data_IF_842471711101
#
_entry.id   IF_842471711101
#
_cell.length_a   1.000
_cell.length_b   1.000
_cell.length_c   1.000
_cell.angle_alpha   90.00
_cell.angle_beta   90.00
_cell.angle_gamma   90.00
#
_symmetry.space_group_name_H-M   'P 1'
#
loop_
_entity.id
_entity.type
_entity.pdbx_description
1 polymer ?
#
# COMPACT_ATOMS: atom_id res chain seq x y z
N UNK A 1 -69.02 7.00 -18.99
CA UNK A 1 -68.89 6.96 -20.62
C UNK A 1 -67.52 7.19 -20.87
N UNK A 2 -66.35 6.12 -21.00
CA UNK A 2 -65.33 6.24 -22.21
C UNK A 2 -64.75 5.31 -21.33
N UNK A 3 -64.19 4.45 -22.75
CA UNK A 3 -63.57 3.20 -22.88
C UNK A 3 -61.90 3.28 -22.25
N UNK A 4 -62.25 2.06 -21.47
CA UNK A 4 -60.50 1.46 -21.37
C UNK A 4 -60.13 0.99 -22.82
N UNK A 5 -58.54 1.56 -23.47
CA UNK A 5 -58.10 0.80 -24.23
C UNK A 5 -57.02 -0.06 -23.54
N UNK A 6 -57.12 -0.97 -23.57
CA UNK A 6 -55.89 -2.11 -23.46
C UNK A 6 -54.94 -2.11 -24.13
N UNK A 7 -54.06 -2.11 -23.89
CA UNK A 7 -52.71 -1.99 -24.94
C UNK A 7 -52.00 -3.34 -24.36
N UNK A 8 -51.80 -4.10 -24.95
CA UNK A 8 -51.11 -5.82 -24.47
C UNK A 8 -49.78 -5.60 -24.70
N UNK A 9 -48.85 -5.37 -23.65
CA UNK A 9 -47.29 -5.53 -24.11
C UNK A 9 -47.09 -6.75 -23.49
N UNK A 10 -46.35 -7.18 -24.93
CA UNK A 10 -45.66 -8.80 -24.29
C UNK A 10 -44.46 -8.40 -23.53
N UNK A 11 -44.46 -8.95 -22.78
CA UNK A 11 -43.17 -9.16 -21.84
C UNK A 11 -42.17 -10.35 -22.27
N UNK A 12 -40.77 -9.35 -23.21
CA UNK A 12 -40.10 -10.14 -23.38
C UNK A 12 -39.28 -10.97 -22.06
N UNK A 13 -38.77 -12.57 -22.11
CA UNK A 13 -38.50 -12.53 -20.99
C UNK A 13 -37.17 -12.40 -20.21
N UNK A 14 -37.03 -11.66 -19.32
CA UNK A 14 -36.28 -11.12 -18.50
C UNK A 14 -35.25 -12.79 -17.80
N UNK A 15 -34.18 -12.32 -18.19
CA UNK A 15 -32.88 -12.77 -17.54
C UNK A 15 -33.34 -13.07 -16.37
N UNK A 16 -33.79 -14.07 -15.61
CA UNK A 16 -33.19 -14.11 -14.09
C UNK A 16 -31.80 -14.38 -14.06
N UNK A 17 -31.09 -13.29 -13.77
CA UNK A 17 -29.84 -13.22 -12.96
C UNK A 17 -30.53 -13.89 -11.75
N UNK A 18 -30.34 -15.38 -11.46
CA UNK A 18 -29.45 -15.94 -9.97
C UNK A 18 -28.51 -14.82 -9.40
N UNK A 19 -28.54 -13.73 -8.97
CA UNK A 19 -27.62 -13.43 -8.18
C UNK A 19 -28.02 -14.36 -7.27
N UNK A 20 -26.75 -15.53 -7.24
CA UNK A 20 -26.45 -16.34 -6.37
C UNK A 20 -26.08 -15.28 -5.05
N UNK A 21 -27.36 -15.41 -3.91
CA UNK A 21 -26.95 -14.64 -2.89
C UNK A 21 -25.66 -15.56 -2.32
N UNK A 22 -24.49 -15.11 -2.87
CA UNK A 22 -23.26 -15.60 -1.88
C UNK A 22 -23.70 -14.15 -0.73
N UNK A 23 -23.87 -14.72 0.23
CA UNK A 23 -23.78 -13.95 1.35
C UNK A 23 -22.67 -12.53 0.70
N UNK A 24 -23.56 -11.70 0.65
CA UNK A 24 -22.38 -10.02 0.86
C UNK A 24 -21.83 -10.59 2.07
N UNK A 25 -20.62 -11.10 2.27
CA UNK A 25 -19.58 -11.22 3.20
C UNK A 25 -20.39 -9.75 4.00
N UNK A 26 -21.38 -9.58 4.56
CA UNK A 26 -21.72 -8.63 5.46
C UNK A 26 -20.07 -8.34 6.41
N UNK A 27 -19.33 -7.66 5.93
CA UNK A 27 -18.86 -6.92 7.53
C UNK A 27 -19.37 -7.20 8.68
N UNK A 28 -18.29 -8.48 9.02
CA UNK A 28 -19.55 -8.69 10.19
C UNK A 28 -20.27 -7.52 11.17
N UNK A 29 -21.87 -7.18 11.19
CA UNK A 29 -22.39 -6.10 11.63
C UNK A 29 -21.03 -5.62 12.27
N UNK A 30 -20.83 -4.78 12.06
CA UNK A 30 -20.02 -3.46 12.53
C UNK A 30 -20.08 -2.76 14.03
N UNK A 31 -21.60 -3.30 14.33
CA UNK A 31 -22.07 -2.95 15.50
C UNK A 31 -21.57 -3.06 17.15
N UNK A 32 -20.03 -3.01 16.95
CA UNK A 32 -19.70 -3.24 18.38
C UNK A 32 -18.03 -2.06 17.44
N UNK A 33 -17.85 -0.78 18.32
CA UNK A 33 -16.63 -0.15 17.87
C UNK A 33 -15.22 -0.61 17.55
N UNK A 34 -15.21 -1.77 16.88
CA UNK A 34 -13.64 -2.22 16.15
C UNK A 34 -13.80 -2.36 15.41
N UNK A 35 -12.88 -2.44 14.19
CA UNK A 35 -12.69 -2.78 12.79
C UNK A 35 -12.36 -4.25 12.82
N UNK A 36 -11.76 -4.80 14.16
CA UNK A 36 -11.43 -6.16 14.46
C UNK A 36 -12.17 -6.54 15.89
N UNK A 37 -12.84 -7.53 15.62
CA UNK A 37 -13.10 -8.19 16.86
C UNK A 37 -12.03 -9.17 17.65
N UNK A 38 -10.90 -8.46 17.82
CA UNK A 38 -9.72 -9.66 18.18
C UNK A 38 -10.55 -9.90 20.06
N UNK A 39 -10.82 -9.26 20.47
CA UNK A 39 -11.23 -9.60 21.85
C UNK A 39 -12.87 -9.22 22.33
N UNK A 40 -13.75 -9.62 22.29
CA UNK A 40 -15.09 -9.05 22.44
C UNK A 40 -15.34 -8.31 23.63
N UNK A 41 -14.47 -8.99 24.70
CA UNK A 41 -14.74 -8.52 25.88
C UNK A 41 -13.39 -7.94 26.47
N UNK A 42 -12.36 -7.61 25.87
CA UNK A 42 -11.24 -6.69 26.24
C UNK A 42 -11.86 -5.28 26.32
N UNK A 43 -12.25 -4.43 27.19
CA UNK A 43 -12.18 -2.83 26.87
C UNK A 43 -11.06 -2.59 26.42
N UNK A 44 -11.21 -1.51 25.58
CA UNK A 44 -10.42 -0.46 24.79
C UNK A 44 -9.95 0.35 26.16
N UNK A 45 -8.63 0.57 25.74
CA UNK A 45 -7.87 1.83 26.84
C UNK A 45 -8.39 3.25 26.74
N UNK A 46 -8.71 3.91 27.66
CA UNK A 46 -9.65 5.28 27.12
C UNK A 46 -9.18 5.97 26.54
N UNK A 47 -7.93 6.52 26.31
CA UNK A 47 -7.21 7.18 24.75
C UNK A 47 -7.50 7.07 24.06
N UNK A 48 -7.37 5.29 24.03
CA UNK A 48 -8.59 5.17 22.13
C UNK A 48 -9.78 5.36 21.86
N UNK A 49 -10.57 4.52 23.27
CA UNK A 49 -11.69 5.72 23.60
C UNK A 49 -11.88 6.71 23.52
N UNK A 50 -11.47 7.68 24.06
CA UNK A 50 -11.43 9.10 23.85
C UNK A 50 -11.20 9.47 22.85
N UNK A 51 -10.27 9.06 22.25
CA UNK A 51 -9.98 9.71 20.31
C UNK A 51 -11.01 9.37 19.85
N UNK A 52 -11.36 7.95 19.65
CA UNK A 52 -12.26 7.39 18.28
C UNK A 52 -14.04 7.60 18.94
N UNK A 53 -13.96 7.46 20.51
CA UNK A 53 -15.93 7.71 20.53
C UNK A 53 -16.45 8.22 19.91
N UNK A 54 -16.11 9.21 19.22
CA UNK A 54 -17.08 9.71 17.62
C UNK A 54 -16.45 9.70 16.49
N UNK A 55 -15.37 8.80 16.36
CA UNK A 55 -15.55 8.35 14.71
C UNK A 55 -15.48 6.86 14.17
N UNK A 56 -16.74 6.13 15.30
CA UNK A 56 -17.17 4.71 15.11
C UNK A 56 -18.28 5.23 13.78
N UNK A 57 -18.50 6.02 14.13
CA UNK A 57 -19.51 6.33 13.15
C UNK A 57 -18.75 6.61 11.38
N UNK A 58 -17.40 7.53 12.02
CA UNK A 58 -16.83 7.92 10.70
C UNK A 58 -16.04 6.75 10.49
N UNK A 59 -15.80 5.54 10.52
CA UNK A 59 -15.25 4.35 9.93
C UNK A 59 -16.28 3.99 9.60
N UNK A 60 -17.54 3.33 9.89
CA UNK A 60 -19.01 2.96 9.09
C UNK A 60 -19.56 3.57 8.37
N UNK A 61 -19.53 5.01 8.15
CA UNK A 61 -19.87 5.77 7.40
C UNK A 61 -18.90 6.23 6.11
N UNK A 62 -18.16 6.40 6.40
CA UNK A 62 -16.89 7.07 5.56
C UNK A 62 -15.98 5.93 5.11
N UNK A 63 -15.36 5.31 6.10
CA UNK A 63 -13.97 4.59 5.64
C UNK A 63 -14.21 3.36 4.68
N UNK A 64 -15.26 2.57 5.56
CA UNK A 64 -15.28 1.36 5.03
C UNK A 64 -16.34 1.23 3.46
N UNK A 65 -17.26 2.46 3.15
CA UNK A 65 -18.05 2.68 2.18
C UNK A 65 -16.90 3.31 0.97
N UNK A 66 -15.94 3.93 1.68
CA UNK A 66 -14.86 4.08 0.22
C UNK A 66 -13.49 3.23 0.60
N UNK A 67 -13.58 2.29 1.39
CA UNK A 67 -12.62 1.15 0.86
C UNK A 67 -13.55 0.15 -0.36
N UNK A 68 -14.56 0.50 -0.27
CA UNK A 68 -16.07 -0.05 -1.52
C UNK A 68 -15.67 0.18 -2.73
N UNK A 69 -15.45 1.47 -2.59
CA UNK A 69 -15.89 2.92 -3.74
C UNK A 69 -14.61 2.97 -4.83
N UNK A 70 -13.27 3.22 -3.78
CA UNK A 70 -12.12 3.45 -4.18
C UNK A 70 -11.11 2.27 -4.42
N UNK A 71 -11.50 0.98 -3.91
CA UNK A 71 -10.73 0.17 -4.10
C UNK A 71 -11.03 -1.10 -4.27
N UNK A 72 -12.36 -1.44 -4.80
CA UNK A 72 -13.24 -2.68 -5.98
C UNK A 72 -13.63 -1.66 -6.96
N UNK A 73 -13.63 -2.82 -7.95
CA UNK A 73 -14.54 -2.39 -9.11
C UNK A 73 -15.13 -4.02 -9.74
N UNK A 74 -15.81 -3.92 -10.21
CA UNK A 74 -16.41 -5.02 -10.81
C UNK A 74 -15.69 -5.65 -12.12
N UNK A 75 -15.46 -6.87 -12.10
CA UNK A 75 -14.92 -7.90 -12.95
C UNK A 75 -15.33 -8.21 -14.19
N UNK A 76 -15.44 -7.80 -15.10
CA UNK A 76 -15.37 -8.93 -16.20
C UNK A 76 -14.99 -9.83 -16.87
N UNK A 77 -15.26 -11.55 -16.15
CA UNK A 77 -14.50 -11.94 -17.13
C UNK A 77 -14.98 -12.91 -18.50
N UNK A 78 -14.49 -13.18 -19.25
CA UNK A 78 -14.89 -13.78 -20.75
C UNK A 78 -13.99 -15.05 -20.65
N UNK A 79 -14.55 -16.01 -21.18
CA UNK A 79 -13.78 -17.18 -21.40
C UNK A 79 -14.06 -18.07 -22.66
N UNK A 80 -13.18 -18.01 -23.44
CA UNK A 80 -13.50 -18.34 -24.70
C UNK A 80 -12.27 -19.53 -24.93
N UNK A 81 -13.23 -20.20 -26.61
CA UNK A 81 -12.06 -21.15 -26.75
C UNK A 81 -10.81 -20.15 -27.72
N UNK A 82 -9.89 -20.99 -28.38
CA UNK A 82 -8.88 -20.98 -29.48
C UNK A 82 -9.69 -20.06 -30.34
N UNK A 83 -10.72 -20.79 -31.02
CA UNK A 83 -10.93 -19.98 -32.25
C UNK A 83 -12.40 -18.87 -31.97
N UNK A 84 -12.38 -18.75 -30.54
CA UNK A 84 -13.03 -17.63 -30.23
C UNK A 84 -14.23 -17.86 -29.66
N UNK A 85 -14.69 -19.01 -29.75
CA UNK A 85 -16.29 -19.47 -29.26
C UNK A 85 -16.56 -19.44 -27.81
N UNK A 86 -17.73 -18.96 -27.69
CA UNK A 86 -17.61 -18.77 -25.80
C UNK A 86 -17.85 -20.27 -25.19
N UNK A 87 -16.94 -19.83 -23.71
CA UNK A 87 -17.19 -21.68 -22.99
C UNK A 87 -17.98 -21.66 -22.01
N UNK A 88 -19.24 -22.29 -22.14
CA UNK A 88 -19.57 -22.30 -21.08
C UNK A 88 -19.42 -23.21 -19.87
N UNK A 89 -20.78 -23.26 -18.10
CA UNK A 89 -20.26 -23.92 -17.42
C UNK A 89 -19.13 -24.11 -17.15
N UNK A 90 -18.28 -23.25 -17.56
CA UNK A 90 -16.56 -23.19 -16.99
C UNK A 90 -16.81 -22.89 -15.69
N UNK A 91 -16.22 -24.01 -14.44
CA UNK A 91 -16.38 -23.25 -13.00
C UNK A 91 -14.70 -22.40 -12.80
N UNK A 92 -15.14 -21.29 -12.68
CA UNK A 92 -13.78 -20.30 -12.23
C UNK A 92 -13.63 -20.30 -10.53
N UNK A 93 -12.69 -20.09 -10.42
CA UNK A 93 -12.20 -19.14 -9.22
C UNK A 93 -11.64 -18.24 -9.45
N UNK A 94 -11.28 -17.48 -8.57
CA UNK A 94 -10.81 -15.85 -8.64
C UNK A 94 -10.41 -15.66 -7.37
N UNK A 95 -9.37 -15.85 -7.07
CA UNK A 95 -8.33 -15.33 -5.93
C UNK A 95 -7.63 -14.53 -6.07
N UNK A 96 -7.63 -13.16 -5.21
CA UNK A 96 -6.80 -12.06 -4.68
C UNK A 96 -5.24 -12.70 -4.55
N UNK A 97 -4.22 -12.40 -5.04
CA UNK A 97 -2.93 -12.54 -4.59
C UNK A 97 -1.87 -11.29 -3.59
N UNK A 98 -2.52 -10.85 -4.50
CA UNK A 98 -1.87 -8.96 -3.96
C UNK A 98 -2.66 -8.07 -4.43
N UNK A 99 -2.73 -7.65 -2.74
CA UNK A 99 -3.44 -6.42 -3.40
C UNK A 99 -2.71 -4.77 -4.24
N UNK A 100 -3.06 -3.82 -5.18
CA UNK A 100 -2.60 -2.60 -5.81
C UNK A 100 -1.86 -1.65 -4.58
N UNK A 101 -2.78 -1.38 -3.27
CA UNK A 101 -2.04 -0.89 -2.33
C UNK A 101 -0.91 -1.80 -1.63
N UNK A 102 -0.18 -1.11 -1.18
CA UNK A 102 1.60 -1.39 -0.89
C UNK A 102 1.13 -1.31 0.49
N UNK A 103 0.93 -2.26 1.49
CA UNK A 103 1.38 -2.37 3.13
C UNK A 103 2.50 -2.82 3.17
N UNK A 104 3.19 -2.21 3.77
CA UNK A 104 4.88 -2.66 4.22
C UNK A 104 5.34 -2.75 5.84
N UNK A 105 6.55 -3.15 5.75
CA UNK A 105 7.30 -3.03 6.68
C UNK A 105 9.25 -3.01 6.67
N UNK A 106 9.63 -2.18 7.29
CA UNK A 106 10.90 -1.38 7.02
C UNK A 106 11.81 -2.54 6.66
N UNK A 107 11.99 -3.77 7.28
CA UNK A 107 12.85 -4.35 7.58
C UNK A 107 12.30 -6.24 7.11
N UNK A 108 11.15 -5.76 6.13
CA UNK A 108 10.67 -6.99 5.45
C UNK A 108 11.81 -7.81 4.83
N UNK A 109 12.57 -7.21 3.88
CA UNK A 109 13.95 -7.30 3.21
C UNK A 109 15.36 -7.53 4.13
N UNK A 110 15.84 -7.25 4.88
CA UNK A 110 16.50 -7.03 6.01
C UNK A 110 16.16 -8.35 7.18
N UNK A 111 15.21 -8.57 7.40
CA UNK A 111 15.14 -9.03 8.82
C UNK A 111 16.00 -10.53 8.32
N UNK A 112 16.22 -11.07 9.58
CA UNK A 112 17.75 -11.84 9.60
C UNK A 112 17.00 -13.23 9.97
N UNK A 113 15.95 -13.87 10.91
CA UNK A 113 15.62 -14.68 11.34
C UNK A 113 14.54 -15.19 9.68
N UNK A 114 14.81 -16.48 9.45
CA UNK A 114 14.42 -16.88 7.90
C UNK A 114 12.63 -16.90 8.06
N UNK A 115 12.38 -17.59 9.47
CA UNK A 115 10.64 -17.67 10.25
C UNK A 115 10.21 -16.14 9.84
N UNK A 116 10.47 -15.27 10.75
CA UNK A 116 10.36 -13.95 10.74
C UNK A 116 10.20 -12.97 9.45
N UNK A 117 10.79 -13.44 8.22
CA UNK A 117 10.42 -12.65 7.13
C UNK A 117 9.37 -13.71 6.44
N UNK A 118 9.62 -14.82 6.96
CA UNK A 118 8.68 -15.48 6.02
C UNK A 118 6.99 -15.04 6.57
N UNK A 119 6.91 -14.76 7.77
CA UNK A 119 5.88 -14.26 7.99
C UNK A 119 5.40 -12.89 7.88
N UNK A 120 6.49 -12.37 8.02
CA UNK A 120 6.55 -10.47 7.23
C UNK A 120 5.87 -10.98 5.83
N UNK A 121 6.59 -11.56 4.79
CA UNK A 121 6.29 -11.61 3.62
C UNK A 121 5.11 -12.55 3.63
N UNK A 122 4.25 -13.05 4.45
CA UNK A 122 2.99 -13.22 4.25
C UNK A 122 1.67 -12.39 4.77
N UNK A 123 2.64 -10.93 4.84
CA UNK A 123 1.39 -10.05 5.46
C UNK A 123 2.03 -8.37 4.38
N UNK A 124 2.87 -8.61 4.24
CA UNK A 124 3.43 -6.99 3.68
C UNK A 124 4.17 -7.41 1.70
N UNK A 125 3.83 -6.69 1.31
CA UNK A 125 4.18 -6.72 -0.16
C UNK A 125 5.19 -5.33 -0.72
N UNK A 126 5.56 -4.78 0.53
CA UNK A 126 6.26 -3.54 0.52
C UNK A 126 7.57 -3.40 1.55
N UNK A 127 8.30 -2.64 0.84
CA UNK A 127 9.75 -2.11 1.87
C UNK A 127 10.23 -1.30 1.69
N UNK A 128 10.19 0.05 2.28
CA UNK A 128 10.91 1.24 2.67
C UNK A 128 12.36 0.68 3.26
N UNK A 129 13.50 0.26 3.13
CA UNK A 129 14.35 -0.12 4.36
C UNK A 129 14.95 0.91 4.62
N UNK A 130 15.04 1.01 6.10
CA UNK A 130 15.31 1.86 7.23
C UNK A 130 16.64 2.21 7.08
N UNK A 131 18.07 1.21 6.74
CA UNK A 131 19.40 1.59 7.07
C UNK A 131 20.28 1.35 5.74
N UNK A 132 20.12 0.48 4.65
CA UNK A 132 20.59 -0.55 3.35
C UNK A 132 20.88 0.67 2.54
N UNK A 133 19.72 1.67 2.43
CA UNK A 133 19.54 2.43 1.28
C UNK A 133 20.67 4.11 1.18
N UNK A 134 20.73 3.94 3.11
CA UNK A 134 21.42 5.70 3.29
C UNK A 134 22.66 5.61 2.34
N UNK A 135 23.23 6.47 1.89
CA UNK A 135 24.53 6.68 1.27
C UNK A 135 26.05 6.21 2.09
N UNK A 136 25.94 6.44 3.17
CA UNK A 136 27.06 6.30 4.12
C UNK A 136 27.18 4.56 4.01
N UNK A 137 26.26 3.81 3.75
CA UNK A 137 26.19 1.93 3.86
C UNK A 137 26.96 1.30 2.62
N UNK A 138 26.87 2.52 1.53
CA UNK A 138 27.97 2.21 -0.03
C UNK A 138 28.32 2.91 -0.42
N UNK A 139 29.04 3.51 0.05
CA UNK A 139 29.88 4.34 -0.62
C UNK A 139 31.11 4.49 0.26
N UNK A 140 32.01 3.51 0.40
CA UNK A 140 32.97 3.70 1.35
C UNK A 140 34.28 4.48 0.78
N UNK A 141 33.84 5.21 0.01
CA UNK A 141 35.06 6.36 -0.96
C UNK A 141 34.64 7.03 -1.96
N UNK A 142 35.35 8.17 -2.36
CA UNK A 142 34.83 8.93 -3.75
C UNK A 142 34.95 8.08 -4.73
N UNK A 143 33.50 8.50 -5.55
CA UNK A 143 33.33 7.87 -6.84
C UNK A 143 33.43 5.85 -6.15
N UNK A 144 33.44 5.20 -5.25
CA UNK A 144 33.18 4.16 -5.21
C UNK A 144 32.03 3.59 -4.35
N UNK A 145 31.61 2.58 -5.20
CA UNK A 145 30.24 1.94 -4.63
C UNK A 145 30.23 0.40 -4.35
N UNK A 146 29.60 0.26 -3.19
CA UNK A 146 29.65 -1.29 -3.28
C UNK A 146 28.15 -1.61 -2.71
N UNK A 147 27.55 -1.92 -3.87
CA UNK A 147 26.21 -2.41 -4.14
C UNK A 147 25.97 -3.75 -3.59
N UNK A 148 26.66 -4.75 -3.06
CA UNK A 148 26.48 -6.12 -2.72
C UNK A 148 24.80 -6.58 -2.22
N UNK A 149 25.18 -5.24 -0.92
CA UNK A 149 24.31 -5.87 -0.15
C UNK A 149 22.66 -5.35 -0.68
N UNK A 150 23.06 -4.46 -1.20
CA UNK A 150 21.88 -3.49 -1.85
C UNK A 150 21.00 -5.00 -3.25
N UNK A 151 22.15 -5.00 -3.89
CA UNK A 151 21.99 -6.33 -4.92
C UNK A 151 21.17 -7.62 -4.08
N UNK A 152 21.51 -8.00 -3.28
CA UNK A 152 20.94 -9.50 -2.67
C UNK A 152 19.48 -8.90 -2.12
N UNK A 153 19.24 -7.97 -1.47
CA UNK A 153 17.81 -7.25 -1.11
C UNK A 153 17.21 -6.97 -2.51
N UNK A 154 17.25 -6.31 -3.49
CA UNK A 154 16.71 -6.33 -4.76
C UNK A 154 16.63 -7.61 -5.29
N UNK A 155 17.43 -8.15 -5.68
CA UNK A 155 17.09 -9.66 -6.27
C UNK A 155 15.93 -10.56 -5.18
N UNK A 156 16.11 -10.38 -3.61
CA UNK A 156 14.83 -10.83 -2.73
C UNK A 156 13.93 -10.47 -2.96
N UNK A 157 13.91 -9.39 -3.05
CA UNK A 157 12.25 -8.59 -3.09
C UNK A 157 11.79 -8.59 -4.32
N UNK A 158 12.60 -8.82 -5.78
CA UNK A 158 12.08 -8.93 -7.11
C UNK A 158 11.63 -10.63 -7.09
N UNK A 159 12.33 -11.73 -6.29
CA UNK A 159 12.05 -13.09 -6.63
C UNK A 159 10.75 -13.48 -5.75
N UNK A 160 10.46 -13.02 -4.34
CA UNK A 160 9.32 -12.50 -3.16
C UNK A 160 8.22 -11.21 -3.97
N UNK A 161 7.90 -10.98 -5.37
CA UNK A 161 7.30 -10.01 -5.45
C UNK A 161 6.94 -8.74 -4.74
N UNK A 162 8.13 -8.05 -3.57
CA UNK A 162 8.02 -7.13 -2.95
C UNK A 162 8.49 -6.07 -4.02
N UNK A 163 7.75 -4.95 -3.65
CA UNK A 163 7.73 -3.61 -3.95
C UNK A 163 8.74 -2.87 -3.17
N UNK A 164 9.57 -2.07 -3.67
CA UNK A 164 10.94 -1.28 -2.87
C UNK A 164 10.55 0.24 -2.85
N UNK A 165 10.98 1.07 -1.76
CA UNK A 165 11.04 2.36 -2.33
C UNK A 165 12.18 2.79 -1.23
N UNK A 166 13.09 3.17 -2.55
CA UNK A 166 14.61 3.64 -2.03
C UNK A 166 14.31 4.88 -0.85
N UNK A 167 15.22 4.79 -0.02
CA UNK A 167 14.93 5.53 1.01
C UNK A 167 16.53 6.29 1.57
N UNK A 168 16.92 6.90 1.23
CA UNK A 168 16.64 8.27 0.26
C UNK A 168 17.92 8.58 -1.01
N UNK A 169 18.16 8.91 -2.22
CA UNK A 169 18.99 9.52 -2.33
C UNK A 169 19.91 10.37 -1.94
N UNK A 170 19.25 11.68 -1.27
CA UNK A 170 20.32 12.90 -0.90
C UNK A 170 20.19 13.21 0.34
N UNK A 171 21.20 12.76 1.13
CA UNK A 171 21.79 12.84 2.65
C UNK A 171 21.81 11.69 3.40
N UNK A 172 22.84 11.67 4.32
CA UNK A 172 23.52 10.73 5.24
C UNK A 172 24.44 10.32 4.64
N UNK A 173 25.42 11.26 4.29
CA UNK A 173 26.90 11.09 3.89
C UNK A 173 27.87 10.31 4.07
N UNK A 174 28.57 9.86 3.19
CA UNK A 174 29.77 9.12 3.93
C UNK A 174 30.96 10.05 4.10
N UNK A 175 31.38 9.35 5.40
CA UNK A 175 32.59 10.22 6.52
C UNK A 175 33.73 10.76 5.31
N UNK A 176 34.42 10.44 4.36
CA UNK A 176 34.73 11.29 3.18
C UNK A 176 34.01 12.15 2.98
N UNK A 177 33.02 12.60 2.57
CA UNK A 177 32.16 13.42 1.99
C UNK A 177 32.68 14.94 2.99
N UNK A 178 32.73 14.81 4.13
CA UNK A 178 33.33 16.00 5.10
C UNK A 178 34.47 16.67 4.13
N UNK A 179 35.49 15.63 3.65
CA UNK A 179 36.51 16.07 2.95
C UNK A 179 36.73 17.46 2.28
N UNK A 180 35.42 17.41 1.41
CA UNK A 180 35.09 17.91 0.31
C UNK A 180 35.28 19.60 0.61
N UNK A 181 35.94 20.30 0.21
CA UNK A 181 36.30 21.96 0.32
C UNK A 181 35.06 22.87 0.48
N UNK A 182 34.02 22.01 -0.47
CA UNK A 182 33.23 23.48 -1.62
C UNK A 182 31.98 22.61 -1.44
N UNK A 183 30.82 24.21 -1.19
CA UNK A 183 29.42 23.07 -1.44
C UNK A 183 29.24 22.86 -2.95
N UNK A 184 29.69 23.05 -3.81
CA UNK A 184 30.03 22.86 -4.77
C UNK A 184 30.44 21.45 -5.57
N UNK A 185 31.47 21.01 -4.63
CA UNK A 185 31.71 19.77 -4.87
C UNK A 185 30.88 18.69 -4.06
N UNK A 186 30.37 19.02 -2.93
CA UNK A 186 29.46 18.28 -2.23
C UNK A 186 27.85 18.01 -3.02
N UNK A 187 27.66 19.20 -3.92
CA UNK A 187 26.38 19.25 -4.60
C UNK A 187 26.82 18.52 -5.59
N UNK A 188 27.45 18.70 -6.30
CA UNK A 188 28.35 17.73 -6.80
C UNK A 188 28.18 16.00 -7.28
N UNK A 189 28.95 15.77 -6.01
CA UNK A 189 29.17 14.52 -5.22
C UNK A 189 27.38 14.07 -4.87
N UNK A 190 26.53 14.71 -4.52
CA UNK A 190 25.12 14.34 -4.21
C UNK A 190 24.32 14.08 -5.39
N UNK A 191 24.65 14.56 -6.60
CA UNK A 191 24.40 14.37 -7.89
C UNK A 191 24.75 13.42 -8.65
N UNK A 192 26.03 12.90 -8.10
CA UNK A 192 26.80 11.80 -8.61
C UNK A 192 26.41 10.32 -7.91
N UNK A 193 26.10 10.50 -7.05
CA UNK A 193 25.35 9.91 -6.45
C UNK A 193 23.62 8.96 -6.57
N UNK A 194 22.86 10.37 -6.38
CA UNK A 194 21.21 9.85 -6.98
C UNK A 194 21.28 9.27 -8.20
N UNK A 195 22.61 9.67 -9.11
CA UNK A 195 22.59 9.44 -10.35
C UNK A 195 23.07 7.93 -11.03
N UNK A 196 24.09 7.26 -10.04
CA UNK A 196 24.89 5.89 -9.55
C UNK A 196 23.62 4.72 -9.13
N UNK A 197 23.10 5.70 -8.41
CA UNK A 197 21.63 4.67 -7.48
C UNK A 197 20.47 4.57 -8.79
N UNK A 198 20.11 5.68 -9.81
CA UNK A 198 19.30 5.64 -10.55
C UNK A 198 19.29 4.68 -11.92
N UNK A 199 20.72 4.86 -12.09
CA UNK A 199 21.26 4.28 -13.59
C UNK A 199 21.37 2.69 -13.16
N UNK A 200 21.63 2.23 -12.07
CA UNK A 200 21.54 0.81 -11.33
C UNK A 200 20.57 0.35 -11.13
N UNK A 201 19.30 0.55 -10.20
CA UNK A 201 18.21 0.33 -9.90
C UNK A 201 16.82 1.15 -10.52
N UNK A 202 17.00 1.74 -11.45
CA UNK A 202 15.48 2.44 -12.09
C UNK A 202 14.87 0.98 -12.84
N UNK A 203 14.85 -0.07 -12.75
CA UNK A 203 14.08 -0.85 -13.73
C UNK A 203 13.94 -1.76 -12.51
N UNK A 204 14.14 -2.15 -11.27
CA UNK A 204 13.74 -2.79 -10.37
C UNK A 204 13.33 -2.62 -8.92
N UNK A 205 13.76 -1.34 -8.60
CA UNK A 205 13.08 -0.06 -7.47
C UNK A 205 11.99 0.60 -8.08
N UNK A 206 11.39 0.55 -7.65
CA UNK A 206 9.59 1.09 -7.64
C UNK A 206 9.26 2.60 -7.49
N UNK A 207 9.64 3.02 -6.58
CA UNK A 207 9.66 4.48 -5.94
C UNK A 207 11.42 4.82 -5.39
N UNK A 208 11.28 6.45 -5.81
CA UNK A 208 12.82 6.51 -5.50
C UNK A 208 12.39 7.99 -4.58
N UNK A 209 12.28 7.89 -3.20
CA UNK A 209 12.64 9.32 -2.21
C UNK A 209 14.18 10.25 -2.40
N UNK A 210 13.54 11.35 -3.46
CA UNK A 210 14.72 12.01 -3.47
C UNK A 210 15.36 12.55 -2.08
N UNK A 211 14.76 13.50 -1.13
CA UNK A 211 14.73 13.79 0.30
C UNK A 211 14.24 13.35 1.23
N UNK A 212 14.75 13.49 2.80
CA UNK A 212 13.88 13.00 3.16
C UNK A 212 13.97 13.78 4.65
N UNK A 213 12.65 14.67 5.36
CA UNK A 213 12.94 15.35 6.18
C UNK A 213 13.41 16.83 5.95
N UNK A 214 13.02 17.05 4.72
CA UNK A 214 13.68 18.23 4.51
C UNK A 214 13.90 19.54 5.43
N UNK A 215 12.82 19.56 6.41
CA UNK A 215 13.10 20.67 7.62
C UNK A 215 13.78 20.13 8.95
N UNK A 216 14.75 19.10 8.73
CA UNK A 216 15.50 18.76 9.83
C UNK A 216 17.36 19.04 9.15
N UNK A 217 17.15 20.51 8.88
CA UNK A 217 18.40 20.64 8.01
C UNK A 217 19.50 21.03 9.18
N UNK A 218 18.86 20.84 10.28
CA UNK A 218 20.25 21.08 11.74
C UNK A 218 21.36 19.71 12.07
N UNK A 219 20.74 18.75 10.86
CA UNK A 219 21.30 17.66 11.05
C UNK A 219 22.49 17.54 10.16
N UNK A 220 23.69 18.53 10.52
CA UNK A 220 24.87 18.03 9.40
C UNK A 220 24.42 16.63 8.46
N UNK A 221 25.09 15.75 8.70
CA UNK A 221 24.90 14.45 8.32
C UNK A 221 23.69 14.41 7.05
N UNK A 222 23.13 14.90 7.37
CA UNK A 222 21.52 14.71 6.46
C UNK A 222 20.82 15.98 5.33
N UNK A 223 21.86 17.26 5.74
CA UNK A 223 22.03 18.17 4.99
C UNK A 223 22.09 17.73 3.32
N UNK A 224 21.36 18.33 2.60
CA UNK A 224 21.33 18.48 1.10
C UNK A 224 22.17 20.14 0.97
N UNK A 225 23.29 19.78 0.04
CA UNK A 225 24.05 21.09 -0.37
C UNK A 225 23.95 21.60 -1.77
N UNK A 226 23.32 21.23 -2.68
CA UNK A 226 22.30 21.40 -3.95
C UNK A 226 21.14 22.02 -3.56
N UNK A 227 20.72 23.00 -4.52
CA UNK A 227 19.75 23.29 -4.83
C UNK A 227 18.43 22.34 -4.96
N UNK A 228 17.50 22.23 -4.11
CA UNK A 228 16.80 20.98 -4.58
C UNK A 228 15.79 20.60 -5.57
N UNK A 229 15.19 21.95 -5.56
CA UNK A 229 14.37 22.09 -6.86
C UNK A 229 15.55 21.90 -8.31
N UNK A 230 16.38 22.74 -8.21
CA UNK A 230 17.04 22.09 -9.28
C UNK A 230 17.57 20.82 -9.83
N UNK A 231 18.27 20.17 -8.50
CA UNK A 231 18.38 18.58 -8.24
C UNK A 231 17.78 17.52 -8.36
N UNK A 232 15.85 17.87 -8.57
CA UNK A 232 14.68 17.02 -8.52
C UNK A 232 14.60 17.34 -10.02
N UNK A 233 14.82 18.59 -10.51
CA UNK A 233 14.52 18.44 -11.66
C UNK A 233 15.55 17.81 -13.29
N UNK A 234 16.18 17.91 -12.78
CA UNK A 234 17.67 17.41 -13.38
C UNK A 234 17.58 15.70 -13.04
N UNK A 235 17.23 15.39 -12.05
CA UNK A 235 16.89 13.94 -12.28
C UNK A 235 15.63 13.61 -12.90
N UNK A 236 14.35 14.30 -12.97
CA UNK A 236 13.34 14.30 -13.64
C UNK A 236 13.89 14.12 -15.14
N UNK A 237 14.29 15.07 -15.11
CA UNK A 237 15.00 15.09 -16.81
C UNK A 237 15.49 14.09 -17.36
N UNK A 238 16.39 13.18 -16.72
CA UNK A 238 17.09 12.54 -16.58
C UNK A 238 16.47 11.06 -16.70
N UNK A 239 15.75 11.04 -15.95
CA UNK A 239 14.94 9.56 -15.69
C UNK A 239 13.21 9.59 -15.61
N UNK A 240 12.97 10.42 -17.04
CA UNK A 240 11.65 10.87 -16.96
C UNK A 240 10.55 9.51 -16.72
N UNK A 241 11.05 8.56 -17.17
CA UNK A 241 9.72 7.04 -16.65
C UNK A 241 9.66 6.89 -15.07
N UNK A 242 11.18 7.23 -14.07
CA UNK A 242 11.20 6.73 -12.23
C UNK A 242 10.33 7.50 -12.11
N UNK A 243 9.58 6.94 -11.00
CA UNK A 243 8.53 7.59 -10.13
C UNK A 243 9.53 8.00 -8.79
N UNK A 244 10.05 9.88 -8.72
CA UNK A 244 10.09 10.26 -7.97
C UNK A 244 9.41 10.94 -7.19
N UNK A 245 9.51 10.80 -5.85
CA UNK A 245 9.25 11.52 -4.55
C UNK A 245 9.84 12.68 -3.52
N UNK A 246 9.54 13.04 -2.73
CA UNK A 246 10.04 13.67 -1.47
C UNK A 246 9.56 13.41 -0.25
N UNK A 247 9.99 13.44 0.93
CA UNK A 247 9.33 13.45 2.26
C UNK A 247 9.40 15.04 2.78
N UNK A 248 8.44 15.86 3.19
CA UNK A 248 8.38 16.91 3.26
C UNK A 248 7.08 17.53 4.81
N UNK A 249 6.67 16.11 5.23
CA UNK A 249 5.80 15.82 6.47
C UNK A 249 6.29 14.85 7.06
N UNK A 250 5.57 15.20 8.59
CA UNK A 250 6.29 13.77 9.66
C UNK A 250 4.53 13.64 10.39
N UNK A 251 3.75 14.34 10.26
CA UNK A 251 2.66 14.43 11.00
C UNK A 251 1.36 14.23 10.54
N UNK A 252 0.33 13.67 10.75
CA UNK A 252 -1.36 13.84 10.39
C UNK A 252 -1.88 15.02 11.09
N UNK A 253 -1.51 15.73 12.19
CA UNK A 253 -1.96 16.62 12.61
C UNK A 253 -2.06 18.41 12.15
N UNK A 254 -2.81 19.16 12.47
CA UNK A 254 -2.89 20.80 11.83
C UNK A 254 -2.10 21.78 11.72
N UNK A 255 -0.68 21.16 12.79
CA UNK A 255 0.38 22.07 12.98
C UNK A 255 1.37 21.64 11.73
N UNK A 256 1.54 20.42 11.54
CA UNK A 256 2.48 19.35 10.48
C UNK A 256 1.65 19.51 9.24
N UNK A 257 1.11 20.15 8.39
CA UNK A 257 0.36 19.79 6.76
C UNK A 257 1.23 19.23 6.00
N UNK A 258 0.80 18.18 5.13
CA UNK A 258 1.54 18.07 4.06
C UNK A 258 1.30 19.78 3.51
N UNK A 259 2.69 20.00 2.50
CA UNK A 259 2.55 21.01 1.65
C UNK A 259 1.36 20.46 0.52
N UNK A 260 1.05 22.40 0.54
CA UNK A 260 -0.10 22.18 -0.71
C UNK A 260 0.35 21.44 -1.99
N UNK A 261 -0.85 20.67 -2.93
CA UNK A 261 -0.15 20.54 -4.20
C UNK A 261 -0.03 21.36 -4.85
N UNK A 262 -0.34 22.64 -5.28
CA UNK A 262 -0.03 23.81 -5.45
C UNK A 262 1.88 24.08 -5.34
N UNK A 263 2.39 24.09 -3.75
CA UNK A 263 3.41 24.45 -3.36
C UNK A 263 4.28 22.81 -3.57
N UNK A 264 4.29 21.79 -4.19
CA UNK A 264 4.64 20.67 -3.90
C UNK A 264 5.21 20.72 -5.54
N UNK A 265 4.04 20.91 -6.67
CA UNK A 265 4.28 21.01 -7.81
C UNK A 265 5.02 21.80 -8.26
N UNK A 266 4.84 23.45 -7.68
CA UNK A 266 5.70 24.36 -8.03
C UNK A 266 7.34 24.12 -7.65
N UNK A 267 8.13 23.20 -6.62
CA UNK A 267 9.45 23.44 -5.82
C UNK A 267 9.70 21.78 -6.90
N UNK A 268 8.75 21.14 -6.71
CA UNK A 268 8.98 19.49 -7.59
C UNK A 268 8.43 19.64 -8.52
N UNK A 269 8.35 19.91 -9.98
CA UNK A 269 7.84 19.24 -11.50
C UNK A 269 7.80 18.15 -11.99
N UNK A 270 6.76 17.78 -12.08
CA UNK A 270 6.45 16.22 -12.26
C UNK A 270 6.67 14.97 -11.27
N UNK A 271 6.48 15.69 -9.71
CA UNK A 271 7.18 14.93 -9.29
C UNK A 271 5.52 13.93 -9.04
N UNK A 272 5.96 12.44 -8.48
CA UNK A 272 4.82 11.53 -8.51
C UNK A 272 4.04 11.01 -7.20
N UNK A 273 4.85 11.32 -6.11
CA UNK A 273 4.45 11.23 -4.73
C UNK A 273 5.29 11.92 -3.66
N UNK A 274 4.61 12.38 -2.58
CA UNK A 274 5.10 13.17 -1.07
C UNK A 274 4.83 11.69 -0.39
N UNK A 275 6.17 11.57 0.42
CA UNK A 275 6.13 10.37 1.71
C UNK A 275 5.83 11.68 2.92
N UNK A 276 5.20 11.19 3.69
CA UNK A 276 5.43 11.45 5.07
C UNK A 276 5.39 10.61 6.25
N UNK A 277 6.26 11.00 7.55
CA UNK A 277 6.44 10.10 8.77
C UNK A 277 5.16 10.36 9.58
N UNK A 278 4.73 9.33 10.00
CA UNK A 278 3.63 9.47 11.01
C UNK A 278 4.30 8.63 12.45
N UNK A 279 5.14 8.95 13.10
CA UNK A 279 5.75 8.73 14.17
C UNK A 279 4.99 8.78 15.98
N UNK A 280 4.02 8.14 15.93
CA UNK A 280 3.22 8.55 17.43
C UNK A 280 3.84 8.03 18.77
N UNK A 281 3.62 8.75 19.73
CA UNK A 281 3.59 10.10 19.87
C UNK A 281 4.39 11.10 20.11
N UNK A 282 4.51 11.80 18.38
CA UNK A 282 5.36 12.91 19.02
C UNK A 282 5.06 14.58 19.55
N UNK A 283 3.45 14.94 19.45
CA UNK A 283 2.97 15.51 20.24
C UNK A 283 1.35 15.54 20.10
N UNK A 284 0.67 15.01 19.68
CA UNK A 284 -0.62 14.71 19.34
C UNK A 284 -0.77 13.29 18.63
N UNK A 285 -1.89 12.28 19.14
CA UNK A 285 -2.64 10.93 18.46
C UNK A 285 -3.61 12.06 17.42
N UNK A 286 -3.40 11.43 16.09
CA UNK A 286 -4.31 11.61 15.14
C UNK A 286 -5.61 10.71 14.89
N UNK A 287 -6.64 10.73 15.41
CA UNK A 287 -7.89 10.06 14.96
C UNK A 287 -7.88 9.67 13.52
N UNK A 288 -8.45 8.62 13.12
CA UNK A 288 -9.30 8.29 11.92
C UNK A 288 -9.23 9.18 10.82
N UNK A 289 -10.46 10.09 11.29
CA UNK A 289 -11.05 11.16 10.58
C UNK A 289 -9.93 12.45 10.58
N UNK A 290 -8.89 12.54 11.26
CA UNK A 290 -7.96 13.59 11.02
C UNK A 290 -6.88 13.11 10.22
N UNK A 291 -6.95 11.68 9.97
CA UNK A 291 -5.85 11.38 8.77
C UNK A 291 -6.32 11.48 7.44
N UNK A 292 -7.91 10.97 7.21
CA UNK A 292 -8.63 11.36 6.25
C UNK A 292 -8.54 13.15 5.64
N UNK A 293 -8.88 13.56 6.76
CA UNK A 293 -8.78 14.92 6.33
C UNK A 293 -7.39 15.40 5.45
N UNK A 294 -6.18 14.43 6.30
CA UNK A 294 -5.38 15.52 5.50
C UNK A 294 -5.19 14.89 4.49
N UNK A 295 -5.18 13.62 3.96
CA UNK A 295 -5.12 12.80 2.73
C UNK A 295 -6.26 14.02 1.50
N UNK A 296 -7.20 14.24 2.41
CA UNK A 296 -7.88 14.88 1.35
C UNK A 296 -7.67 15.96 0.56
N UNK A 297 -6.56 16.49 0.67
CA UNK A 297 -5.90 17.76 0.14
C UNK A 297 -5.14 17.32 -0.87
N UNK A 298 -5.07 16.14 -1.19
CA UNK A 298 -4.28 15.33 -2.54
C UNK A 298 -5.55 14.63 -3.36
N UNK A 299 -6.46 14.48 -2.99
CA UNK A 299 -7.85 13.81 -3.75
C UNK A 299 -7.53 14.19 -5.26
N UNK A 300 -7.66 15.46 -5.75
CA UNK A 300 -8.19 15.82 -7.26
C UNK A 300 -6.11 15.89 -7.57
N UNK A 301 -5.28 15.27 -7.40
CA UNK A 301 -4.18 15.56 -7.88
C UNK A 301 -4.04 14.08 -8.28
N UNK A 302 -2.82 14.16 -9.47
CA UNK A 302 -2.11 12.54 -9.83
C UNK A 302 -1.07 12.43 -8.77
N UNK A 303 -0.70 13.35 -7.71
CA UNK A 303 0.66 12.91 -6.90
C UNK A 303 0.01 12.19 -5.80
N UNK A 304 0.32 10.88 -5.23
CA UNK A 304 -0.12 9.70 -4.03
C UNK A 304 0.94 10.38 -3.09
N UNK A 305 0.40 10.21 -2.00
CA UNK A 305 0.68 9.82 -0.49
C UNK A 305 1.29 8.57 -0.46
N UNK A 306 2.34 8.89 0.15
CA UNK A 306 3.31 7.50 0.83
C UNK A 306 3.54 7.90 2.39
N UNK A 307 2.72 6.87 3.31
CA UNK A 307 3.09 6.92 4.77
C UNK A 307 4.61 5.99 4.67
N UNK A 308 5.51 6.32 4.76
CA UNK A 308 6.64 5.56 4.49
C UNK A 308 6.95 5.05 6.03
N UNK A 309 6.76 6.40 7.24
CA UNK A 309 7.55 5.73 8.61
C UNK A 309 6.20 5.44 9.45
N UNK A 310 5.23 4.91 9.62
CA UNK A 310 4.08 4.89 10.50
C UNK A 310 4.83 4.11 11.74
N UNK A 311 5.14 5.07 13.06
CA UNK A 311 5.52 4.21 13.94
C UNK A 311 4.78 4.59 15.40
N UNK A 312 4.78 3.59 16.36
CA UNK A 312 3.89 4.17 17.85
C UNK A 312 5.12 3.69 18.75
N UNK A 313 5.33 4.48 19.47
CA UNK A 313 6.14 4.84 20.91
C UNK A 313 5.07 3.56 21.99
N UNK A 314 5.58 2.78 22.78
CA UNK A 314 4.76 2.37 23.45
C UNK A 314 5.44 2.97 24.63
N UNK A 315 4.69 2.92 25.91
CA UNK A 315 4.79 3.91 27.41
C UNK A 315 5.03 5.30 27.70
N UNK A 316 5.28 5.42 28.49
CA UNK A 316 4.99 7.08 28.95
C UNK A 316 6.69 7.91 28.15
N UNK A 317 5.55 8.97 27.47
CA UNK A 317 6.69 9.45 26.83
C UNK A 317 6.29 11.31 27.65
N UNK A 318 7.01 12.06 28.25
CA UNK A 318 6.79 13.27 28.78
C UNK A 318 5.99 14.34 27.78
N UNK A 319 4.79 14.75 28.46
CA UNK A 319 3.95 15.71 27.56
C UNK A 319 2.54 15.37 27.60
N UNK A 320 1.59 16.62 26.77
CA UNK A 320 0.50 17.09 27.09
C UNK A 320 -0.51 16.13 26.92
N UNK A 321 -0.40 14.99 26.48
CA UNK A 321 -1.11 13.95 25.19
C UNK A 321 -1.04 12.32 25.32
N UNK A 322 -0.70 12.47 26.84
CA UNK A 322 -0.52 10.63 26.82
C UNK A 322 -0.79 10.48 28.19
N UNK A 323 -1.56 9.30 27.98
CA UNK A 323 -2.75 8.88 29.47
C UNK A 323 -2.18 6.96 29.15
N UNK A 324 -1.31 7.15 29.79
CA UNK A 324 -0.70 5.80 30.31
C UNK A 324 0.04 4.83 29.34
N UNK A 325 -0.30 3.88 29.68
CA UNK A 325 0.18 2.74 28.85
C UNK A 325 -0.51 2.03 28.33
N UNK A 326 -0.50 1.83 26.66
CA UNK A 326 -1.37 1.24 25.67
C UNK A 326 -1.49 -0.20 25.91
N UNK A 327 -2.20 -1.05 26.31
CA UNK A 327 -2.07 -2.30 26.25
C UNK A 327 -1.89 -3.16 24.48
N UNK A 328 -1.79 -3.77 24.54
CA UNK A 328 -1.17 -4.62 22.86
C UNK A 328 -2.43 -5.08 21.91
N UNK A 329 -3.66 -4.61 22.50
CA UNK A 329 -5.23 -5.07 21.81
C UNK A 329 -5.37 -3.61 21.90
N UNK A 330 -5.37 -2.23 22.46
CA UNK A 330 -5.74 -0.97 21.99
C UNK A 330 -4.66 -0.41 20.83
N UNK A 331 -3.51 -1.20 20.98
CA UNK A 331 -2.53 -0.75 20.07
C UNK A 331 -2.88 -1.42 19.00
N UNK A 332 -2.96 -2.78 18.67
CA UNK A 332 -3.70 -3.42 17.21
C UNK A 332 -4.73 -2.79 16.90
N UNK A 333 -5.70 -2.49 17.57
CA UNK A 333 -6.61 -1.77 17.07
C UNK A 333 -6.54 -0.14 16.33
N UNK A 334 -5.72 0.30 17.14
CA UNK A 334 -5.24 1.40 16.30
C UNK A 334 -4.29 1.27 14.77
N UNK A 335 -3.63 0.70 15.34
CA UNK A 335 -3.18 0.17 13.69
C UNK A 335 -3.63 -0.28 12.79
N UNK A 336 -5.06 -1.32 13.16
CA UNK A 336 -6.36 -1.79 11.91
C UNK A 336 -7.19 -0.40 11.56
N UNK A 337 -7.17 0.36 12.74
CA UNK A 337 -7.90 1.68 12.34
C UNK A 337 -6.96 2.88 11.11
N UNK A 338 -5.61 2.88 11.38
CA UNK A 338 -4.83 3.42 10.56
C UNK A 338 -4.77 2.76 9.29
N UNK A 339 -4.51 1.48 8.93
CA UNK A 339 -4.40 0.56 8.26
C UNK A 339 -5.76 1.06 7.13
N UNK A 340 -6.87 0.93 7.82
CA UNK A 340 -7.72 0.90 7.17
C UNK A 340 -8.47 2.35 6.34
N UNK A 341 -8.16 3.20 7.29
CA UNK A 341 -8.12 4.96 6.93
C UNK A 341 -6.86 4.88 5.65
N UNK A 342 -6.13 4.50 6.15
CA UNK A 342 -5.03 5.17 4.54
C UNK A 342 -5.71 3.91 3.82
N UNK A 343 -6.00 2.44 3.62
CA UNK A 343 -6.81 1.76 2.66
C UNK A 343 -7.77 2.60 2.09
N UNK A 344 -8.81 3.17 2.41
CA UNK A 344 -9.77 3.53 2.30
C UNK A 344 -9.15 4.63 1.53
N UNK A 345 -8.99 5.71 1.59
CA UNK A 345 -7.99 7.00 0.63
C UNK A 345 -7.50 7.39 -0.73
N UNK A 346 -7.95 7.02 -1.82
CA UNK A 346 -8.03 7.02 -3.40
C UNK A 346 -5.94 7.77 -3.34
N UNK A 347 -5.84 8.87 -2.53
CA UNK A 347 -4.18 9.38 -2.97
C UNK A 347 -3.63 9.01 -2.06
N UNK A 348 -3.83 8.14 -1.49
CA UNK A 348 -2.61 6.85 -0.70
C UNK A 348 -2.55 5.82 -1.21
N UNK A 349 -1.20 5.25 -1.60
CA UNK A 349 -0.99 3.96 -1.94
C UNK A 349 0.13 3.66 -1.19
N UNK A 350 1.03 4.34 -0.34
CA UNK A 350 1.93 2.87 0.78
C UNK A 350 1.44 3.82 2.02
N UNK A 351 1.33 2.60 3.04
CA UNK A 351 1.67 2.46 4.35
C UNK A 351 2.66 1.40 4.70
N UNK A 352 3.49 1.78 5.28
CA UNK A 352 4.70 1.17 5.87
C UNK A 352 4.58 1.24 7.06
N UNK A 353 5.22 0.29 8.03
CA UNK A 353 5.57 0.25 9.66
C UNK A 353 6.93 0.59 9.67
N UNK A 354 6.99 1.33 10.05
CA UNK A 354 8.74 1.70 10.78
C UNK A 354 9.22 0.71 11.97
N UNK A 355 10.06 -0.13 12.01
CA UNK A 355 10.36 -1.20 12.49
C UNK A 355 11.95 -0.73 13.34
N UNK A 356 12.15 0.61 13.88
CA UNK A 356 12.87 0.44 15.08
C UNK A 356 12.93 0.39 16.43
N UNK A 357 12.78 -0.94 16.47
CA UNK A 357 12.36 -1.61 17.65
C UNK A 357 12.68 -0.87 19.29
N UNK A 358 13.91 -0.58 19.01
CA UNK A 358 14.55 0.14 20.42
C UNK A 358 13.60 1.57 20.56
N UNK A 359 12.96 1.87 19.37
CA UNK A 359 12.49 3.06 19.74
C UNK A 359 10.99 3.12 19.79
N UNK A 360 10.61 2.40 19.10
CA UNK A 360 9.14 2.42 18.79
C UNK A 360 8.86 1.10 19.05
N UNK A 361 8.51 0.39 20.13
CA UNK A 361 8.43 -0.56 20.84
C UNK A 361 7.02 -0.88 20.22
N UNK A 362 5.99 0.08 20.17
CA UNK A 362 4.73 -0.31 19.98
C UNK A 362 4.32 -0.96 18.21
N UNK A 363 5.45 -0.68 17.83
CA UNK A 363 5.32 -1.61 16.33
C UNK A 363 5.75 -3.36 16.23
N UNK A 364 5.91 -3.58 17.24
CA UNK A 364 7.01 -5.15 17.39
C UNK A 364 5.37 -6.13 16.65
N UNK A 365 6.26 -6.42 16.39
CA UNK A 365 5.16 -8.22 14.99
C UNK A 365 5.35 -9.11 15.86
N UNK A 366 6.63 -9.03 16.47
CA UNK A 366 7.14 -10.57 17.30
C UNK A 366 7.19 -10.34 18.54
N UNK A 367 7.21 -10.89 19.55
CA UNK A 367 7.67 -11.05 21.10
C UNK A 367 9.15 -11.81 20.86
N UNK A 368 9.41 -11.48 22.27
CA UNK A 368 10.74 -11.76 22.51
C UNK A 368 11.17 -13.42 22.12
N UNK A 369 10.15 -14.18 22.71
CA UNK A 369 10.05 -15.62 21.96
C UNK A 369 9.66 -15.75 20.59
N UNK A 370 9.62 -14.70 20.42
CA UNK A 370 9.53 -14.66 18.42
C UNK A 370 7.83 -15.20 17.89
N UNK A 371 7.17 -15.55 19.17
CA UNK A 371 6.03 -15.68 18.67
C UNK A 371 5.07 -14.16 17.79
N UNK A 372 4.18 -14.38 17.05
CA UNK A 372 3.29 -13.37 17.01
C UNK A 372 2.66 -12.62 17.77
N UNK A 373 3.03 -11.41 18.07
CA UNK A 373 2.18 -10.26 18.88
C UNK A 373 0.80 -10.13 18.57
N UNK A 374 0.08 -9.70 19.42
CA UNK A 374 -1.55 -9.40 19.44
C UNK A 374 -1.88 -7.99 17.78
N UNK A 375 -0.48 -7.32 17.66
CA UNK A 375 -0.76 -6.73 16.42
C UNK A 375 -0.19 -7.32 15.23
N UNK A 376 0.51 -8.11 15.05
CA UNK A 376 0.57 -9.42 14.07
C UNK A 376 -0.97 -10.10 14.04
N UNK A 377 -1.15 -10.58 14.61
CA UNK A 377 -2.59 -11.53 14.42
C UNK A 377 -3.60 -10.12 13.88
N UNK A 378 -3.94 -9.06 14.21
CA UNK A 378 -5.09 -8.18 13.96
C UNK A 378 -4.53 -7.43 12.78
N UNK A 379 -3.51 -7.50 12.09
CA UNK A 379 -3.20 -6.91 9.83
C UNK A 379 -3.04 -8.05 9.71
N UNK A 380 -2.80 -9.70 10.32
CA UNK A 380 -3.30 -10.80 9.50
C UNK A 380 -4.46 -10.73 9.29
N UNK A 381 -5.51 -10.61 10.08
CA UNK A 381 -6.92 -10.70 10.06
C UNK A 381 -7.15 -9.40 9.25
N UNK A 382 -6.95 -8.56 9.20
CA UNK A 382 -7.23 -7.41 8.14
C UNK A 382 -6.65 -7.95 6.75
N UNK A 383 -5.61 -7.75 6.52
CA UNK A 383 -4.76 -7.85 5.36
C UNK A 383 -5.00 -9.35 4.40
N UNK A 384 -5.22 -10.51 5.25
CA UNK A 384 -5.18 -12.11 4.46
C UNK A 384 -6.58 -12.12 4.56
N UNK A 385 -7.49 -11.66 5.79
CA UNK A 385 -8.84 -12.26 5.50
C UNK A 385 -10.27 -11.16 5.40
N UNK A 386 -9.78 -9.78 5.56
CA UNK A 386 -10.87 -8.65 5.17
C UNK A 386 -10.62 -7.90 4.13
N UNK A 387 -9.63 -7.70 3.50
CA UNK A 387 -9.22 -7.19 2.55
C UNK A 387 -8.48 -8.06 1.19
N UNK A 388 -9.81 -8.71 1.12
CA UNK A 388 -9.16 -10.08 0.00
C UNK A 388 -10.58 -10.02 -0.28
N UNK A 389 -9.85 -11.38 -1.67
CA UNK A 389 -11.52 -11.26 -2.94
C UNK A 389 -11.13 -13.03 -2.93
N UNK A 390 -11.97 -13.53 -2.90
CA UNK A 390 -12.02 -15.16 -3.19
C UNK A 390 -13.42 -15.31 -3.53
N UNK A 391 -13.72 -15.30 -5.08
CA UNK A 391 -14.49 -15.63 -6.03
C UNK A 391 -14.80 -17.03 -6.41
N UNK A 392 -15.93 -18.07 -6.46
CA UNK A 392 -16.19 -18.87 -7.13
C UNK A 392 -17.64 -18.85 -7.95
N UNK A 393 -17.63 -19.14 -9.15
CA UNK A 393 -18.79 -18.65 -10.18
C UNK A 393 -18.56 -19.44 -11.06
N UNK A 394 -19.39 -19.41 -12.29
CA UNK A 394 -19.65 -20.49 -13.65
C UNK A 394 -20.01 -19.27 -14.47
N UNK A 395 -19.66 -19.50 -15.64
CA UNK A 395 -19.57 -19.12 -16.80
C UNK A 395 -20.86 -19.33 -17.49
N UNK A 396 -21.55 -18.14 -17.82
CA UNK A 396 -22.91 -18.31 -18.55
C UNK A 396 -23.03 -18.67 -20.08
N UNK A 397 -24.16 -18.87 -20.79
CA UNK A 397 -24.50 -18.94 -22.38
C UNK A 397 -23.45 -17.81 -23.11
N UNK A 398 -23.04 -16.84 -22.86
CA UNK A 398 -21.92 -16.18 -23.60
C UNK A 398 -20.37 -16.44 -23.13
N UNK A 399 -20.30 -17.11 -22.03
CA UNK A 399 -18.71 -18.03 -21.77
C UNK A 399 -18.33 -16.49 -20.34
N UNK A 400 -19.47 -15.71 -20.18
CA UNK A 400 -18.96 -14.62 -18.88
C UNK A 400 -19.76 -15.03 -17.46
N UNK A 401 -18.34 -14.60 -16.94
CA UNK A 401 -18.43 -14.74 -15.03
C UNK A 401 -17.91 -13.39 -14.64
N UNK A 402 -18.96 -12.46 -13.90
CA UNK A 402 -19.07 -11.29 -13.18
C UNK A 402 -19.09 -11.25 -11.84
N UNK A 403 -17.93 -9.78 -11.05
CA UNK A 403 -18.08 -10.73 -9.76
C UNK A 403 -17.38 -9.20 -9.76
N UNK A 404 -17.65 -8.48 -8.09
CA UNK A 404 -16.56 -7.49 -7.44
C UNK A 404 -15.44 -8.28 -6.49
N UNK A 405 -14.44 -7.33 -6.82
CA UNK A 405 -13.39 -7.57 -5.87
C UNK A 405 -11.87 -6.39 -5.55
N UNK A 406 -11.51 -6.66 -4.75
CA UNK A 406 -10.25 -4.99 -4.25
C UNK A 406 -9.36 -5.27 -5.78
N UNK A 407 -8.88 -4.42 -5.99
CA UNK A 407 -7.80 -4.16 -6.64
C UNK A 407 -6.67 -4.85 -6.62
N UNK A 408 -5.83 -5.47 -7.39
CA UNK A 408 -4.55 -5.92 -7.60
C UNK A 408 -4.60 -7.12 -8.65
N UNK A 409 -3.63 -8.28 -8.24
CA UNK A 409 -3.13 -9.41 -8.82
C UNK A 409 -4.02 -9.95 -8.93
N UNK A 410 -4.71 -11.15 -9.55
CA UNK A 410 -5.13 -12.24 -9.51
C UNK A 410 -4.78 -13.46 -9.95
N UNK A 411 -4.86 -14.50 -9.36
CA UNK A 411 -4.93 -15.88 -9.51
C UNK A 411 -6.80 -16.47 -10.57
N UNK A 412 -6.56 -17.12 -11.47
CA UNK A 412 -7.74 -17.30 -12.25
C UNK A 412 -7.46 -18.78 -12.40
N UNK A 413 -8.05 -19.90 -11.65
CA UNK A 413 -8.25 -21.01 -12.06
C UNK A 413 -9.89 -21.57 -13.03
N UNK A 414 -9.79 -21.87 -13.69
CA UNK A 414 -10.75 -21.91 -14.91
C UNK A 414 -11.03 -23.85 -14.73
N UNK A 415 -12.03 -24.45 -14.74
CA UNK A 415 -12.36 -26.14 -14.86
C UNK A 415 -13.03 -26.20 -16.04
N UNK A 416 -12.95 -26.49 -17.34
CA UNK A 416 -13.70 -26.22 -18.49
C UNK A 416 -15.16 -27.72 -18.38
N UNK A 417 -15.71 -27.60 -18.74
CA UNK A 417 -16.93 -29.06 -19.30
C UNK A 417 -16.18 -29.68 -19.35
N UNK A 418 -14.87 -30.00 -20.02
CA UNK A 418 -14.07 -31.63 -20.07
C UNK A 418 -13.56 -31.97 -18.29
N UNK A 419 -13.70 -30.85 -17.90
CA UNK A 419 -12.60 -31.73 -16.47
C UNK A 419 -11.39 -31.03 -16.52
N UNK A 420 -10.69 -30.00 -17.59
CA UNK A 420 -9.61 -30.06 -17.94
C UNK A 420 -9.31 -28.09 -16.64
N UNK A 421 -8.36 -28.44 -16.09
CA UNK A 421 -8.04 -26.92 -15.16
C UNK A 421 -6.79 -26.65 -16.08
N UNK A 422 -7.31 -25.27 -15.75
CA UNK A 422 -6.30 -24.06 -17.04
C UNK A 422 -6.44 -22.86 -15.50
N UNK A 423 -4.66 -21.95 -15.59
CA UNK A 423 -4.71 -20.96 -14.53
C UNK A 423 -3.90 -19.96 -15.18
N UNK A 424 -4.35 -18.64 -14.94
CA UNK A 424 -3.90 -17.78 -15.40
C UNK A 424 -3.61 -16.67 -14.03
N UNK A 425 -2.81 -15.48 -14.74
CA UNK A 425 -3.11 -13.92 -13.82
C UNK A 425 -3.21 -13.03 -14.65
N UNK A 426 -4.12 -12.47 -13.57
CA UNK A 426 -4.05 -11.02 -14.34
C UNK A 426 -4.68 -10.16 -13.41
N UNK A 427 -4.14 -8.17 -13.63
CA UNK A 427 -4.14 -7.41 -12.32
C UNK A 427 -5.33 -6.74 -12.92
N UNK A 428 -6.04 -5.82 -11.71
CA UNK A 428 -7.22 -5.93 -11.39
C UNK A 428 -7.21 -4.33 -11.25
N UNK A 429 -7.38 -2.69 -11.99
CA UNK A 429 -6.88 -1.67 -11.75
C UNK A 429 -8.50 -0.90 -11.49
N UNK A 430 -8.09 0.49 -11.13
CA UNK A 430 -9.64 1.23 -10.75
C UNK A 430 -10.42 1.65 -12.18
N UNK A 431 -10.74 0.82 -12.66
CA UNK A 431 -11.57 1.28 -13.55
C UNK A 431 -12.84 -0.35 -13.91
N UNK A 432 -13.92 -0.57 -14.28
CA UNK A 432 -14.84 -1.80 -15.00
C UNK A 432 -13.51 -2.82 -15.35
N UNK A 433 -12.83 -3.88 -15.07
CA UNK A 433 -11.51 -4.57 -15.61
C UNK A 433 -12.20 -5.86 -16.85
N UNK A 434 -11.90 -5.71 -17.90
CA UNK A 434 -12.47 -6.40 -18.99
C UNK A 434 -11.38 -7.38 -19.40
N UNK A 435 -11.39 -8.85 -18.49
CA UNK A 435 -11.00 -9.69 -18.50
C UNK A 435 -11.14 -10.78 -20.05
N UNK A 436 -10.38 -11.18 -20.90
CA UNK A 436 -10.28 -12.10 -21.77
C UNK A 436 -9.28 -13.00 -21.66
N UNK A 437 -9.96 -14.48 -20.99
CA UNK A 437 -8.92 -16.18 -21.12
C UNK A 437 -9.32 -16.56 -22.22
N UNK A 438 -8.21 -17.01 -23.20
CA UNK A 438 -8.41 -17.59 -24.24
C UNK A 438 -7.88 -18.52 -23.44
N UNK A 439 -8.85 -20.10 -23.82
CA UNK A 439 -8.51 -21.56 -23.70
C UNK A 439 -8.27 -22.19 -24.81
N UNK A 440 -6.92 -22.62 -25.19
CA UNK A 440 -7.02 -24.40 -26.37
C UNK A 440 -6.73 -25.46 -25.17
N UNK A 441 -7.92 -26.07 -25.20
CA UNK A 441 -7.82 -27.35 -24.67
C UNK A 441 -6.76 -28.56 -25.04
N UNK A 442 -7.02 -28.34 -26.23
CA UNK A 442 -5.88 -29.16 -27.14
C UNK A 442 -4.46 -29.32 -26.74
N UNK A 443 -3.90 -27.93 -26.44
CA UNK A 443 -2.79 -27.98 -26.15
C UNK A 443 -2.43 -27.37 -24.74
N UNK A 444 -3.62 -27.70 -24.11
CA UNK A 444 -3.48 -27.33 -22.70
C UNK A 444 -3.26 -26.04 -21.70
N UNK A 445 -3.21 -24.91 -22.74
CA UNK A 445 -2.94 -23.28 -22.48
C UNK A 445 -3.68 -22.90 -22.35
N UNK A 446 -3.46 -21.51 -21.37
CA UNK A 446 -4.34 -20.45 -21.23
C UNK A 446 -3.89 -19.68 -21.20
N UNK A 447 -4.58 -18.37 -21.60
CA UNK A 447 -3.91 -16.99 -22.02
C UNK A 447 -4.93 -16.06 -21.53
N UNK A 448 -4.76 -14.98 -20.67
CA UNK A 448 -5.25 -13.85 -20.26
C UNK A 448 -5.00 -12.66 -20.99
N UNK A 449 -5.70 -11.71 -21.78
CA UNK A 449 -5.86 -10.57 -22.26
C UNK A 449 -7.00 -9.56 -21.22
N UNK A 450 -6.29 -8.21 -21.15
CA UNK A 450 -6.81 -7.41 -20.25
C UNK A 450 -7.68 -5.88 -21.20
N UNK A 451 -8.65 -6.01 -21.36
CA UNK A 451 -8.77 -4.78 -22.85
C UNK A 451 -8.80 -3.80 -22.23
#
# INVERSE_FOLDING_TARGET
MFRMSRSVYVFGARCVILFALFPLLSWPAWGENRLLALQKDVPLHPAVTAFFSNDDEFISEVVIPSMERERKDEIHLKIVSSDGAPLQTCQVSAELQKLEFHFGHCNLATEKSSRNRHLLSSLFHFTCPENLTKWKNYAPDLGVYDFSKIDSMVDYCDANEINIEWHFLSGYHPEWFTSLQTDAEKAASQLANSRAVLNRYQDSVNFFQVFNEDWHTHIERAKVFCDQTELFKTLRKEFPKVELGVCDCWSFNKENRLPSVEEVMSRYPGINFVSMHAHKPRRLWASPKEMFDTFEQYKDSDIKIHVTEFGIIKGEIEGVYRTGDWDDATLAEYFVQVAATAFSHPSVRVLNLWANYDKFTGNRLFGEDGKPTELYEALNSLLNHKLTTHVTGETDENGACVFSGFHGRYKLKVKSSSGRLFTAQFDVGRKATHAKLVINEVEGTAHVTID
#
